data_IF_144029105359
#
_entry.id   IF_144029105359
#
_cell.length_a   1.000
_cell.length_b   1.000
_cell.length_c   1.000
_cell.angle_alpha   90.00
_cell.angle_beta   90.00
_cell.angle_gamma   90.00
#
_symmetry.space_group_name_H-M   'P 1'
#
loop_
_entity.id
_entity.type
_entity.pdbx_description
1 polymer ?
#
# COMPACT_ATOMS: atom_id res chain seq x y z
N UNK A 1 -6.34 20.88 -30.91
CA UNK A 1 -4.66 20.57 -30.93
C UNK A 1 -4.39 20.48 -29.66
N UNK A 2 -4.58 19.19 -28.68
CA UNK A 2 -4.11 18.92 -27.16
C UNK A 2 -2.19 19.62 -27.30
N UNK A 3 -1.85 19.85 -26.87
CA UNK A 3 -0.53 20.01 -26.94
C UNK A 3 0.27 18.80 -26.55
N UNK A 4 1.39 18.51 -27.67
CA UNK A 4 2.01 16.68 -27.26
C UNK A 4 2.51 16.89 -25.33
N UNK A 5 1.80 16.74 -24.36
CA UNK A 5 2.56 16.45 -23.32
C UNK A 5 3.75 15.39 -23.74
N UNK A 6 4.91 15.79 -22.90
CA UNK A 6 6.16 14.89 -22.89
C UNK A 6 5.52 13.51 -22.64
N UNK A 7 6.56 12.28 -23.24
CA UNK A 7 5.93 10.70 -22.64
C UNK A 7 5.86 11.11 -20.97
N UNK A 8 6.94 11.70 -20.69
CA UNK A 8 7.12 11.70 -19.08
C UNK A 8 5.65 12.40 -18.61
N UNK A 9 5.18 13.04 -18.49
CA UNK A 9 3.74 13.93 -18.52
C UNK A 9 2.77 12.39 -18.59
N UNK A 10 2.51 12.23 -19.79
CA UNK A 10 1.79 11.27 -20.48
C UNK A 10 1.37 9.67 -19.43
N UNK A 11 3.13 9.50 -18.99
CA UNK A 11 3.19 8.27 -17.95
C UNK A 11 2.09 8.69 -16.05
N UNK A 12 2.73 10.32 -16.13
CA UNK A 12 2.15 10.71 -14.91
C UNK A 12 1.01 10.72 -14.48
N UNK A 13 0.22 11.32 -15.65
CA UNK A 13 -1.04 10.91 -15.67
C UNK A 13 -1.58 9.58 -15.58
N UNK A 14 -1.19 8.57 -16.31
CA UNK A 14 -1.45 7.69 -16.25
C UNK A 14 -1.17 6.55 -14.98
N UNK A 15 -0.44 7.00 -14.20
CA UNK A 15 -0.03 6.82 -13.21
C UNK A 15 -0.57 7.13 -12.02
N UNK A 16 -1.43 8.49 -11.88
CA UNK A 16 -1.99 9.21 -11.53
C UNK A 16 -3.45 8.71 -11.63
N UNK A 17 -4.12 8.18 -12.84
CA UNK A 17 -5.13 7.61 -13.05
C UNK A 17 -5.52 5.87 -12.41
N UNK A 18 -4.14 5.23 -12.60
CA UNK A 18 -4.40 3.91 -11.61
C UNK A 18 -3.85 3.98 -9.79
N UNK A 19 -3.28 5.41 -9.59
CA UNK A 19 -3.53 5.81 -8.20
C UNK A 19 -4.89 5.43 -7.78
N UNK A 20 -5.79 6.34 -8.12
CA UNK A 20 -7.40 6.66 -8.08
C UNK A 20 -8.07 5.65 -7.98
N UNK A 21 -8.39 4.64 -8.35
CA UNK A 21 -8.60 3.11 -8.69
C UNK A 21 -8.31 2.83 -7.37
N UNK A 22 -7.32 3.12 -6.87
CA UNK A 22 -6.65 2.42 -4.99
C UNK A 22 -7.49 3.04 -3.95
N UNK A 23 -7.84 4.17 -4.41
CA UNK A 23 -8.46 5.24 -3.34
C UNK A 23 -7.45 6.37 -2.82
N UNK A 24 -6.67 6.75 -3.94
CA UNK A 24 -6.15 7.99 -3.05
C UNK A 24 -6.81 9.55 -3.61
N UNK A 25 -6.83 10.12 -3.30
CA UNK A 25 -6.85 11.57 -3.40
C UNK A 25 -6.53 12.24 -4.78
N UNK A 26 -6.91 13.29 -5.16
CA UNK A 26 -5.80 13.94 -6.24
C UNK A 26 -4.25 13.87 -6.11
N UNK A 27 -4.29 14.76 -4.90
CA UNK A 27 -2.55 14.93 -4.33
C UNK A 27 -1.96 13.91 -4.67
N UNK A 28 -2.74 12.95 -3.67
CA UNK A 28 -1.73 12.10 -3.01
C UNK A 28 -1.36 10.98 -4.71
N UNK A 29 -2.35 10.76 -5.45
CA UNK A 29 -2.34 9.82 -6.93
C UNK A 29 -1.19 10.99 -7.63
N UNK A 30 -1.29 12.08 -7.86
CA UNK A 30 -0.06 13.05 -8.67
C UNK A 30 1.05 12.94 -8.25
N UNK A 31 0.91 13.25 -6.55
CA UNK A 31 2.36 12.89 -5.85
C UNK A 31 3.16 11.40 -6.26
N UNK A 32 2.15 10.36 -6.39
CA UNK A 32 2.63 8.84 -6.95
C UNK A 32 3.06 8.82 -8.36
N UNK A 33 2.32 9.07 -9.04
CA UNK A 33 2.97 9.39 -10.55
C UNK A 33 4.25 9.69 -10.48
N UNK A 34 4.40 11.37 -10.13
CA UNK A 34 5.34 12.04 -10.05
C UNK A 34 6.68 11.45 -9.60
N UNK A 35 6.26 10.62 -8.34
CA UNK A 35 7.56 9.72 -7.57
C UNK A 35 8.03 8.40 -8.05
N UNK A 36 7.02 7.94 -8.87
CA UNK A 36 7.22 6.57 -10.05
C UNK A 36 8.37 6.84 -11.18
N UNK A 37 7.85 7.72 -11.72
CA UNK A 37 8.95 8.04 -12.77
C UNK A 37 10.22 8.32 -12.46
N UNK A 38 10.57 9.37 -11.40
CA UNK A 38 11.56 10.32 -10.98
C UNK A 38 12.47 8.66 -10.45
N UNK A 39 13.67 9.03 -11.30
CA UNK A 39 15.05 8.05 -10.97
C UNK A 39 15.64 8.23 -9.63
N UNK A 40 15.75 9.57 -9.18
CA UNK A 40 16.14 9.41 -8.04
C UNK A 40 15.15 10.53 -6.68
N UNK A 41 15.46 10.35 -5.29
CA UNK A 41 14.78 11.05 -4.46
C UNK A 41 14.03 11.94 -4.84
N UNK A 42 13.26 13.02 -4.27
CA UNK A 42 13.00 14.41 -4.15
C UNK A 42 12.43 14.97 -3.37
N UNK A 43 13.37 16.67 -2.79
CA UNK A 43 12.73 17.03 -1.65
C UNK A 43 11.29 17.15 -1.88
N UNK A 44 10.90 17.55 -0.60
CA UNK A 44 9.38 17.86 0.05
C UNK A 44 9.29 19.15 -0.73
N UNK A 45 9.75 20.05 -0.77
CA UNK A 45 9.27 21.25 -1.45
C UNK A 45 9.65 21.73 -3.14
N UNK A 46 10.85 20.55 -3.68
CA UNK A 46 10.17 20.33 -5.04
C UNK A 46 9.14 19.72 -5.17
N UNK A 47 8.45 18.54 -4.53
CA UNK A 47 7.08 17.89 -5.01
C UNK A 47 6.12 18.88 -4.73
N UNK A 48 5.95 20.14 -3.94
CA UNK A 48 5.14 20.91 -3.50
C UNK A 48 4.81 22.16 -4.82
N UNK A 49 6.76 22.52 -5.91
CA UNK A 49 6.72 23.30 -6.82
C UNK A 49 5.98 22.28 -8.16
N UNK A 50 6.55 21.12 -8.20
CA UNK A 50 5.55 20.38 -9.29
C UNK A 50 4.10 19.50 -9.27
N UNK A 51 2.98 19.94 -8.07
CA UNK A 51 2.04 19.64 -7.50
C UNK A 51 1.73 21.06 -7.71
N UNK A 52 2.24 22.31 -7.33
CA UNK A 52 1.45 23.44 -7.20
C UNK A 52 1.07 23.84 -6.05
N UNK A 53 0.62 22.49 -4.54
CA UNK A 53 0.25 22.62 -3.73
C UNK A 53 1.16 22.88 -2.88
N UNK A 54 0.57 23.58 -1.46
CA UNK A 54 1.20 24.04 0.09
C UNK A 54 2.44 22.75 0.05
N UNK A 55 3.25 23.36 0.84
CA UNK A 55 4.54 22.34 1.43
C UNK A 55 3.85 21.62 2.81
N UNK A 56 2.72 21.99 3.70
CA UNK A 56 1.78 21.53 3.95
C UNK A 56 0.93 19.99 3.78
N UNK A 57 0.40 20.56 2.29
CA UNK A 57 -0.41 19.73 1.84
C UNK A 57 0.29 18.66 1.38
N UNK A 58 1.35 18.86 0.74
CA UNK A 58 2.11 17.80 0.27
C UNK A 58 3.11 16.61 1.13
N UNK A 59 3.24 17.42 2.43
CA UNK A 59 3.91 17.15 3.90
C UNK A 59 3.04 16.04 4.13
N UNK A 60 1.41 16.28 4.30
CA UNK A 60 0.37 15.18 4.86
C UNK A 60 -0.14 14.30 3.93
N UNK A 61 0.38 14.77 2.66
CA UNK A 61 0.01 13.22 1.25
C UNK A 61 0.79 12.51 1.26
N UNK A 62 2.11 12.79 1.33
CA UNK A 62 3.45 12.05 1.86
C UNK A 62 3.69 10.97 2.71
N UNK A 63 2.81 11.54 4.39
CA UNK A 63 2.48 10.52 4.88
C UNK A 63 1.01 10.20 5.03
N UNK A 64 0.58 10.06 4.14
CA UNK A 64 -0.61 9.02 3.54
C UNK A 64 0.00 7.28 2.86
N UNK A 65 0.60 8.42 1.68
CA UNK A 65 1.04 7.22 1.18
C UNK A 65 2.42 6.24 1.86
N UNK A 66 3.27 7.18 2.42
CA UNK A 66 4.22 6.29 3.28
C UNK A 66 4.01 5.22 3.99
N UNK A 67 2.72 5.04 4.76
CA UNK A 67 1.97 4.34 5.11
C UNK A 67 2.08 2.92 4.53
N UNK A 68 1.59 3.12 3.06
CA UNK A 68 1.71 1.86 2.34
C UNK A 68 3.12 1.39 2.39
N UNK A 69 4.24 2.23 2.38
CA UNK A 69 5.42 1.04 2.33
C UNK A 69 6.48 1.02 1.68
N UNK A 70 5.33 1.94 0.14
CA UNK A 70 5.85 1.92 -1.10
C UNK A 70 7.04 3.47 -1.07
N UNK A 71 6.91 4.31 -0.39
CA UNK A 71 7.72 5.25 -0.64
C UNK A 71 8.73 5.35 0.88
N UNK A 72 10.00 4.87 0.43
CA UNK A 72 11.36 5.71 1.13
C UNK A 72 11.17 6.72 1.47
N UNK A 73 11.77 7.05 2.83
CA UNK A 73 11.74 8.58 3.34
C UNK A 73 12.94 9.01 3.48
N UNK A 74 14.54 9.60 3.29
CA UNK A 74 15.62 10.16 3.83
C UNK A 74 15.53 10.95 4.24
N UNK A 75 16.92 11.76 4.99
CA UNK A 75 17.69 12.73 5.70
C UNK A 75 18.92 12.48 4.67
N UNK A 76 19.34 13.84 4.28
CA UNK A 76 20.98 13.70 3.59
C UNK A 76 21.81 14.23 4.69
N UNK A 77 23.03 13.55 5.12
CA UNK A 77 23.71 14.16 6.04
C UNK A 77 23.65 16.07 5.48
N UNK A 78 24.01 16.66 6.80
CA UNK A 78 23.80 18.14 6.23
C UNK A 78 22.42 18.92 5.76
N UNK A 79 21.47 18.16 5.48
CA UNK A 79 20.18 19.12 4.91
C UNK A 79 19.24 18.82 6.38
N UNK A 80 18.45 19.32 6.13
CA UNK A 80 16.96 19.68 6.96
C UNK A 80 15.67 19.39 5.76
N UNK A 81 16.39 19.24 4.93
CA UNK A 81 14.98 18.57 3.62
C UNK A 81 14.89 17.18 3.98
N UNK A 82 13.71 16.96 3.80
CA UNK A 82 13.08 15.30 3.79
C UNK A 82 13.38 15.27 1.81
N UNK A 83 13.95 14.17 1.80
CA UNK A 83 13.84 13.45 0.45
C UNK A 83 12.72 11.90 0.38
N UNK A 84 12.47 11.73 -0.41
CA UNK A 84 11.39 10.68 -0.75
C UNK A 84 11.68 9.96 -2.43
N UNK A 85 11.73 8.62 -2.10
CA UNK A 85 11.96 7.88 -3.22
C UNK A 85 10.69 6.74 -3.34
N UNK A 86 10.14 6.34 -4.56
CA UNK A 86 9.08 5.17 -4.31
C UNK A 86 9.72 4.35 -5.12
N UNK A 87 9.86 2.83 -4.59
CA UNK A 87 10.06 1.34 -5.67
C UNK A 87 9.75 1.54 -7.17
N UNK A 88 10.30 1.13 -7.62
CA UNK A 88 10.02 1.29 -9.22
C UNK A 88 9.49 -0.54 -9.82
N UNK A 89 10.27 -1.11 -9.08
CA UNK A 89 9.87 -2.73 -9.65
C UNK A 89 8.18 -2.89 -8.83
N UNK A 90 7.37 -3.18 -9.56
CA UNK A 90 6.21 -3.32 -9.40
C UNK A 90 6.22 -4.79 -8.76
N UNK A 91 7.09 -6.25 -9.11
CA UNK A 91 6.98 -7.34 -8.44
C UNK A 91 7.20 -7.23 -6.98
N UNK A 92 8.41 -6.35 -6.43
CA UNK A 92 8.85 -6.12 -5.29
C UNK A 92 7.99 -5.50 -4.58
N UNK A 93 7.22 -4.44 -5.30
CA UNK A 93 5.91 -3.87 -4.55
C UNK A 93 5.37 -4.95 -3.77
N UNK A 94 4.45 -5.23 -4.66
CA UNK A 94 3.38 -6.04 -4.72
C UNK A 94 3.89 -7.36 -3.62
N UNK A 95 4.96 -7.90 -3.62
CA UNK A 95 5.73 -8.90 -2.77
C UNK A 95 6.02 -8.54 -1.47
N UNK A 96 5.98 -7.44 -0.99
CA UNK A 96 6.19 -6.50 0.11
C UNK A 96 5.04 -6.32 0.69
N UNK A 97 3.94 -6.03 -0.17
CA UNK A 97 2.59 -5.48 0.58
C UNK A 97 1.86 -7.04 0.81
N UNK A 98 2.11 -8.07 0.04
CA UNK A 98 1.90 -9.45 0.20
C UNK A 98 2.26 -9.59 1.85
N UNK A 99 3.70 -9.46 1.76
CA UNK A 99 4.40 -10.47 3.31
C UNK A 99 3.42 -9.48 4.69
N UNK A 100 3.36 -7.85 4.02
CA UNK A 100 3.14 -7.18 5.23
C UNK A 100 1.63 -7.29 5.30
N UNK A 101 0.25 -7.54 4.58
CA UNK A 101 -0.84 -8.15 4.83
C UNK A 101 -0.57 -9.56 5.62
N UNK A 102 0.00 -10.76 5.44
CA UNK A 102 0.29 -11.98 5.98
C UNK A 102 0.99 -11.31 7.90
N UNK A 103 1.93 -10.70 7.72
CA UNK A 103 2.07 -10.66 9.17
C UNK A 103 1.45 -9.62 9.87
N UNK A 104 0.86 -8.62 9.92
CA UNK A 104 0.03 -7.91 9.69
C UNK A 104 -1.39 -7.95 10.12
N UNK A 105 -1.66 -8.90 9.06
CA UNK A 105 -3.17 -9.16 9.45
C UNK A 105 -3.47 -10.62 9.46
N UNK A 106 -3.13 -11.18 8.82
CA UNK A 106 -3.80 -13.00 8.37
C UNK A 106 -3.23 -13.39 9.52
N UNK A 107 -1.64 -13.65 9.99
CA UNK A 107 -1.57 -13.91 11.35
C UNK A 107 -2.08 -14.02 12.64
N UNK A 108 -1.92 -11.99 12.36
CA UNK A 108 -2.85 -12.40 13.99
C UNK A 108 -4.10 -12.94 14.06
N UNK A 109 -5.12 -12.69 13.06
CA UNK A 109 -6.19 -13.16 12.94
C UNK A 109 -6.26 -14.66 13.16
N UNK A 110 -5.61 -15.52 12.53
CA UNK A 110 -5.49 -16.67 12.56
C UNK A 110 -5.19 -16.73 13.97
N UNK A 111 -4.43 -16.48 14.42
CA UNK A 111 -4.15 -16.77 16.06
C UNK A 111 -5.06 -16.50 17.31
N UNK A 112 -5.70 -15.08 17.19
CA UNK A 112 -6.61 -14.97 17.82
C UNK A 112 -8.31 -15.43 17.56
N UNK A 113 -8.91 -15.62 16.43
CA UNK A 113 -9.83 -15.76 15.96
C UNK A 113 -10.50 -17.31 16.68
N UNK A 114 -9.73 -18.29 16.89
CA UNK A 114 -9.96 -19.27 17.81
C UNK A 114 -10.48 -19.15 19.14
N UNK A 115 -9.72 -18.45 19.53
CA UNK A 115 -10.13 -18.04 20.93
C UNK A 115 -11.85 -17.46 21.03
N UNK A 116 -11.71 -15.85 20.23
CA UNK A 116 -13.13 -15.39 20.24
C UNK A 116 -14.20 -16.16 19.49
N UNK A 117 -13.92 -17.50 18.51
CA UNK A 117 -15.06 -18.37 18.60
C UNK A 117 -15.46 -19.40 19.66
N UNK A 118 -14.21 -19.82 20.10
CA UNK A 118 -14.90 -20.35 21.75
C UNK A 118 -15.64 -19.58 22.84
N UNK A 119 -15.14 -18.17 22.75
CA UNK A 119 -15.48 -17.43 23.85
C UNK A 119 -17.52 -16.97 23.20
N UNK A 120 -17.26 -16.97 22.08
CA UNK A 120 -18.60 -16.89 21.22
C UNK A 120 -19.99 -18.19 21.52
N UNK A 121 -19.11 -19.40 22.04
CA UNK A 121 -19.85 -20.78 21.65
C UNK A 121 -20.30 -21.04 23.30
N UNK A 122 -19.41 -19.66 24.63
CA UNK A 122 -20.01 -20.46 25.90
C UNK A 122 -20.98 -19.07 26.27
N UNK A 123 -21.11 -17.57 25.11
CA UNK A 123 -22.02 -17.17 25.49
C UNK A 123 -23.39 -17.53 24.83
N UNK A 124 -24.51 -16.77 26.09
CA UNK A 124 -25.80 -17.38 26.06
C UNK A 124 -26.81 -16.23 25.59
N UNK A 125 -26.46 -15.75 24.03
CA UNK A 125 -27.22 -14.63 23.90
C UNK A 125 -28.00 -14.90 22.88
N UNK A 126 -29.38 -14.12 22.39
CA UNK A 126 -30.05 -14.25 20.89
C UNK A 126 -29.31 -14.49 20.33
N UNK A 127 -28.29 -13.13 19.85
CA UNK A 127 -27.66 -12.74 18.40
C UNK A 127 -25.93 -13.49 18.39
N UNK A 128 -25.85 -14.24 20.09
CA UNK A 128 -24.60 -14.69 19.55
C UNK A 128 -24.35 -16.06 18.72
N UNK A 129 -25.23 -16.50 18.12
CA UNK A 129 -25.17 -17.98 17.22
C UNK A 129 -24.92 -17.01 15.72
N UNK A 130 -26.17 -15.76 15.46
CA UNK A 130 -25.59 -15.24 13.81
C UNK A 130 -24.26 -14.43 13.93
N UNK A 131 -23.63 -14.22 15.35
CA UNK A 131 -22.77 -13.72 15.13
C UNK A 131 -21.04 -14.54 14.95
N UNK A 132 -21.42 -15.16 15.85
CA UNK A 132 -20.91 -16.63 15.67
C UNK A 132 -20.53 -17.14 14.05
N UNK A 133 -21.55 -17.56 13.78
CA UNK A 133 -21.34 -17.82 12.15
C UNK A 133 -20.71 -16.75 11.54
N UNK A 134 -20.58 -15.76 11.52
CA UNK A 134 -20.14 -14.17 11.08
C UNK A 134 -18.95 -14.82 11.50
N UNK A 135 -18.26 -14.80 12.34
CA UNK A 135 -16.63 -15.09 13.14
C UNK A 135 -16.19 -16.55 12.34
N UNK A 136 -16.81 -17.65 12.25
CA UNK A 136 -16.69 -18.90 11.80
C UNK A 136 -15.99 -18.44 10.02
N UNK A 137 -17.06 -17.83 9.35
CA UNK A 137 -17.06 -17.84 8.00
C UNK A 137 -15.73 -16.93 7.96
N UNK A 138 -15.66 -15.83 8.54
CA UNK A 138 -14.35 -14.72 8.27
C UNK A 138 -13.09 -15.85 8.82
N UNK A 139 -13.25 -16.66 9.76
CA UNK A 139 -11.75 -17.54 10.27
C UNK A 139 -11.55 -18.27 9.00
N UNK A 140 -12.52 -19.49 8.36
CA UNK A 140 -12.18 -19.94 6.92
C UNK A 140 -11.80 -19.15 5.99
N UNK A 141 -11.92 -17.84 5.96
CA UNK A 141 -11.59 -16.92 4.88
C UNK A 141 -10.21 -16.45 5.01
N UNK A 142 -10.27 -16.38 6.04
CA UNK A 142 -8.67 -15.88 6.78
C UNK A 142 -7.57 -16.96 6.39
N UNK A 143 -7.83 -18.08 6.86
CA UNK A 143 -7.21 -19.21 6.43
C UNK A 143 -7.13 -19.50 5.11
N UNK A 144 -8.03 -19.69 4.14
CA UNK A 144 -7.80 -19.17 2.78
C UNK A 144 -7.17 -18.48 2.25
N UNK A 145 -7.03 -17.21 2.60
CA UNK A 145 -6.32 -15.98 1.60
C UNK A 145 -4.68 -16.05 2.85
N UNK A 146 -4.40 -17.21 3.62
CA UNK A 146 -3.11 -17.35 3.55
C UNK A 146 -2.34 -18.22 3.21
N UNK A 147 -3.29 -19.42 2.34
CA UNK A 147 -2.63 -20.25 1.32
C UNK A 147 -2.40 -19.31 -0.03
N UNK A 148 -3.75 -18.17 -0.27
CA UNK A 148 -3.10 -17.57 -1.79
C UNK A 148 -2.44 -16.51 -1.43
N UNK A 149 -1.77 -16.17 -0.21
CA UNK A 149 -1.11 -15.17 0.13
C UNK A 149 0.78 -16.08 -0.29
N UNK A 150 0.96 -17.41 0.14
CA UNK A 150 1.90 -18.30 0.02
C UNK A 150 2.20 -18.40 -1.47
N UNK A 151 1.15 -18.75 -1.75
CA UNK A 151 1.37 -19.25 -3.19
C UNK A 151 1.49 -18.37 -3.84
N UNK A 152 1.08 -17.43 -4.28
CA UNK A 152 1.26 -16.12 -4.53
C UNK A 152 3.00 -15.40 -4.32
N UNK A 153 3.13 -15.26 -3.04
CA UNK A 153 4.44 -15.00 -2.73
C UNK A 153 5.33 -16.10 -3.58
N UNK A 154 5.58 -17.23 -3.32
CA UNK A 154 6.27 -18.02 -3.84
C UNK A 154 6.16 -18.26 -5.99
N UNK A 155 5.03 -17.67 -6.32
CA UNK A 155 5.12 -17.33 -7.30
C UNK A 155 6.21 -16.30 -7.88
N UNK A 156 6.02 -15.37 -7.19
CA UNK A 156 6.82 -13.78 -7.03
C UNK A 156 8.54 -14.08 -6.91
N UNK A 157 8.74 -14.65 -6.35
CA UNK A 157 10.06 -15.07 -5.62
C UNK A 157 10.13 -16.10 -7.19
N UNK A 158 9.60 -16.96 -7.25
CA UNK A 158 10.02 -17.86 -8.98
C UNK A 158 10.47 -16.56 -10.17
N UNK A 159 9.48 -15.98 -10.19
CA UNK A 159 9.48 -14.50 -11.07
C UNK A 159 10.74 -14.13 -10.95
N UNK A 160 10.94 -13.68 -10.01
CA UNK A 160 12.64 -12.61 -9.45
C UNK A 160 13.83 -13.52 -9.56
N UNK A 161 13.58 -14.74 -9.60
CA UNK A 161 15.28 -15.96 -10.39
C UNK A 161 15.23 -15.81 -11.48
N UNK A 162 13.98 -15.96 -11.98
CA UNK A 162 13.93 -16.28 -13.51
C UNK A 162 14.15 -14.74 -14.10
N UNK A 163 14.81 -13.40 -13.48
CA UNK A 163 14.83 -12.32 -14.20
C UNK A 163 16.27 -12.20 -14.67
#
# INVERSE_FOLDING_TARGET
>A
MKMAESPKNEFIELMTENSKVNGLDELSSRISGILFIEPKEIALDELAKRTGYSLSAVSTAMKFIGRAGIVKRSKKPKSRKLYYYMEKDMIDMWTQLMRRKHENIILPSKQKLPRIIEEYKLEKSENSEEELRIVENYYKQVLFSEQLIKDSIKTLEQYEVNK
#
